data_IF_699942071370
#
_entry.id   IF_699942071370
#
_cell.length_a   1.000
_cell.length_b   1.000
_cell.length_c   1.000
_cell.angle_alpha   90.00
_cell.angle_beta   90.00
_cell.angle_gamma   90.00
#
_symmetry.space_group_name_H-M   'P 1'
#
loop_
_entity.id
_entity.type
_entity.pdbx_description
1 polymer ?
#
# COMPACT_ATOMS: atom_id res chain seq x y z
N UNK A 1 -21.81 21.48 5.66
CA UNK A 1 -22.41 20.97 6.69
C UNK A 1 -23.57 19.38 6.10
N UNK A 2 -23.00 18.78 6.44
CA UNK A 2 -22.75 17.45 6.45
C UNK A 2 -24.52 17.42 7.27
N UNK A 3 -25.47 17.00 6.80
CA UNK A 3 -27.05 16.58 7.42
C UNK A 3 -26.64 15.61 8.24
N UNK A 4 -26.88 15.76 9.55
CA UNK A 4 -26.75 14.52 10.43
C UNK A 4 -27.62 12.97 10.62
N UNK A 5 -28.08 12.60 9.76
CA UNK A 5 -28.42 11.78 9.60
C UNK A 5 -28.04 10.15 10.33
N UNK A 6 -28.39 9.76 11.05
CA UNK A 6 -28.64 8.49 11.32
C UNK A 6 -28.58 7.52 11.29
N UNK A 7 -27.38 6.50 10.45
CA UNK A 7 -27.28 5.65 9.62
C UNK A 7 -28.82 4.07 10.00
N UNK A 8 -29.64 4.01 9.00
CA UNK A 8 -30.59 3.34 9.28
C UNK A 8 -30.03 1.76 9.33
N UNK A 9 -30.24 1.00 10.50
CA UNK A 9 -29.60 -0.34 10.32
C UNK A 9 -30.93 -1.62 9.98
N UNK A 10 -30.32 -2.24 9.83
CA UNK A 10 -31.67 -3.83 9.50
C UNK A 10 -32.04 -4.16 10.61
N UNK A 11 -33.18 -4.38 11.16
CA UNK A 11 -33.68 -5.06 12.18
C UNK A 11 -32.95 -6.33 12.77
N UNK A 12 -33.03 -7.26 11.74
CA UNK A 12 -32.85 -8.48 11.93
C UNK A 12 -30.96 -8.77 11.39
N UNK A 13 -30.19 -7.82 10.97
CA UNK A 13 -28.74 -8.21 10.32
C UNK A 13 -28.09 -6.96 11.11
N UNK A 14 -28.00 -6.50 12.63
CA UNK A 14 -27.49 -5.62 13.03
C UNK A 14 -26.31 -6.04 14.34
N UNK A 15 -26.19 -6.95 14.57
CA UNK A 15 -24.72 -7.54 15.73
C UNK A 15 -24.02 -6.48 16.25
N UNK A 16 -23.93 -5.99 17.09
CA UNK A 16 -23.02 -4.78 17.52
C UNK A 16 -21.83 -5.60 17.40
N UNK A 17 -21.74 -6.56 17.71
CA UNK A 17 -20.27 -7.18 17.84
C UNK A 17 -19.25 -7.84 16.61
N UNK A 18 -20.16 -7.60 15.33
CA UNK A 18 -19.81 -7.64 13.89
C UNK A 18 -18.95 -6.63 13.76
N UNK A 19 -17.63 -7.27 12.94
CA UNK A 19 -16.57 -6.41 12.94
C UNK A 19 -16.68 -5.91 11.40
N UNK A 20 -18.09 -6.39 10.79
CA UNK A 20 -18.07 -6.05 9.11
C UNK A 20 -19.05 -5.17 8.76
N UNK A 21 -19.78 -4.43 8.48
CA UNK A 21 -20.66 -3.21 8.10
C UNK A 21 -20.69 -3.08 6.27
N UNK A 22 -21.79 -4.03 5.97
CA UNK A 22 -21.97 -4.16 4.50
C UNK A 22 -23.64 -2.86 4.52
N UNK A 23 -23.34 -1.80 3.44
CA UNK A 23 -24.13 -1.00 3.22
C UNK A 23 -25.31 -1.10 1.39
N UNK A 24 -26.23 -1.31 1.85
CA UNK A 24 -27.01 -1.58 0.25
C UNK A 24 -27.28 -0.59 -0.25
N UNK A 25 -27.70 -0.10 -1.47
CA UNK A 25 -27.90 0.87 -2.08
C UNK A 25 -29.06 1.79 -1.94
N UNK A 26 -29.88 1.38 -1.25
CA UNK A 26 -30.65 2.55 -0.08
C UNK A 26 -30.38 2.78 1.00
N UNK A 27 -28.96 2.51 1.23
CA UNK A 27 -28.34 3.30 2.93
C UNK A 27 -28.69 2.32 3.99
N UNK A 28 -29.13 0.77 3.56
CA UNK A 28 -29.79 0.50 4.91
C UNK A 28 -28.24 0.08 5.10
N UNK A 29 -27.99 -0.34 6.40
CA UNK A 29 -26.85 -0.52 7.07
C UNK A 29 -26.95 -2.15 7.43
N UNK A 30 -25.89 -3.06 7.65
CA UNK A 30 -25.88 -4.75 8.08
C UNK A 30 -24.51 -4.89 8.71
N UNK A 31 -24.98 -4.82 10.18
CA UNK A 31 -23.83 -5.74 10.44
C UNK A 31 -23.59 -6.88 10.87
N UNK A 32 -22.98 -7.85 10.33
CA UNK A 32 -22.64 -9.34 10.15
C UNK A 32 -21.28 -9.96 10.50
N UNK A 33 -21.43 -11.24 11.29
CA UNK A 33 -19.65 -11.69 11.58
C UNK A 33 -19.42 -11.95 9.84
N UNK A 34 -18.27 -11.61 9.15
CA UNK A 34 -17.41 -11.97 8.08
C UNK A 34 -17.28 -13.84 7.93
N UNK A 35 -17.29 -14.17 9.07
CA UNK A 35 -17.52 -16.24 8.20
C UNK A 35 -18.55 -16.29 7.64
N UNK A 36 -19.56 -16.26 7.87
CA UNK A 36 -20.60 -16.73 7.15
C UNK A 36 -20.72 -16.22 5.66
N UNK A 37 -20.02 -15.07 5.77
CA UNK A 37 -19.74 -14.59 4.17
C UNK A 37 -18.62 -15.28 3.19
N UNK A 38 -18.00 -15.06 3.70
CA UNK A 38 -16.23 -15.69 3.14
C UNK A 38 -16.63 -17.43 2.83
N UNK A 39 -17.33 -17.79 3.48
CA UNK A 39 -17.78 -19.36 3.50
C UNK A 39 -18.64 -19.68 2.25
N UNK A 40 -19.54 -18.68 2.57
CA UNK A 40 -20.78 -18.29 1.38
C UNK A 40 -20.59 -17.85 0.08
N UNK A 41 -19.94 -17.11 -0.18
CA UNK A 41 -19.70 -16.46 -1.18
C UNK A 41 -17.83 -15.94 -1.14
N UNK A 42 -17.84 -16.53 -2.70
CA UNK A 42 -16.12 -16.36 -3.11
C UNK A 42 -15.80 -14.61 -3.43
N UNK A 43 -16.98 -14.14 -4.35
CA UNK A 43 -16.46 -12.68 -4.10
C UNK A 43 -16.83 -11.76 -2.35
N UNK A 44 -17.07 -12.18 -1.81
CA UNK A 44 -17.23 -11.50 -0.05
C UNK A 44 -16.01 -12.32 0.50
N UNK A 45 -15.48 -13.28 0.20
CA UNK A 45 -14.12 -14.07 1.16
C UNK A 45 -13.18 -12.95 0.13
N UNK A 46 -13.01 -12.84 -0.96
CA UNK A 46 -11.92 -12.41 -1.84
C UNK A 46 -11.68 -11.06 -1.38
N UNK A 47 -12.78 -9.95 -1.26
CA UNK A 47 -12.98 -8.63 -0.87
C UNK A 47 -12.67 -8.67 0.80
N UNK A 48 -13.10 -9.11 1.18
CA UNK A 48 -12.77 -9.05 3.14
C UNK A 48 -11.47 -9.61 3.44
N UNK A 49 -10.80 -10.40 2.67
CA UNK A 49 -9.22 -10.67 2.48
C UNK A 49 -8.72 -9.43 1.89
N UNK A 50 -8.68 -9.17 1.04
CA UNK A 50 -8.35 -8.26 0.78
C UNK A 50 -8.03 -6.57 1.25
N UNK A 51 -9.63 -6.11 1.98
CA UNK A 51 -9.52 -5.37 2.90
C UNK A 51 -8.78 -5.23 4.04
N UNK A 52 -8.30 -6.68 5.18
CA UNK A 52 -7.68 -7.15 6.05
C UNK A 52 -6.18 -7.01 5.52
N UNK A 53 -5.91 -7.37 4.46
CA UNK A 53 -4.61 -7.29 3.80
C UNK A 53 -4.09 -5.96 3.68
N UNK A 54 -4.60 -5.27 3.66
CA UNK A 54 -4.85 -3.30 3.26
C UNK A 54 -4.81 -2.97 4.08
N UNK A 55 -5.23 -3.49 5.66
CA UNK A 55 -5.21 -2.81 6.88
C UNK A 55 -3.80 -3.32 7.58
N UNK A 56 -3.81 -4.89 7.26
CA UNK A 56 -2.63 -5.04 7.91
C UNK A 56 -0.92 -4.57 7.19
N UNK A 57 -1.26 -4.03 6.00
CA UNK A 57 -0.39 -3.20 5.11
C UNK A 57 -0.49 -1.63 5.77
N UNK A 58 -1.64 -1.42 5.58
CA UNK A 58 -0.90 0.02 6.82
C UNK A 58 -0.23 -0.09 7.99
N UNK A 59 -0.80 -0.97 8.84
CA UNK A 59 0.07 -0.84 10.52
C UNK A 59 1.47 -1.25 10.11
N UNK A 60 2.01 -2.02 9.25
CA UNK A 60 3.07 -2.63 9.02
C UNK A 60 4.09 -1.51 8.34
N UNK A 61 3.49 -0.44 7.90
CA UNK A 61 4.37 0.72 7.15
C UNK A 61 4.67 1.10 7.44
N UNK A 62 4.70 1.19 9.04
CA UNK A 62 5.38 1.99 9.83
C UNK A 62 7.01 1.45 10.12
N UNK A 63 6.88 0.10 10.22
CA UNK A 63 7.89 -0.66 11.44
C UNK A 63 8.35 -1.02 9.82
N UNK A 64 7.94 -2.00 9.11
CA UNK A 64 8.86 -2.21 7.76
C UNK A 64 8.32 -1.88 6.43
N UNK A 65 8.16 -0.78 5.96
CA UNK A 65 7.42 -0.09 4.81
C UNK A 65 8.42 -0.80 3.58
N UNK A 66 9.05 -1.52 3.33
CA UNK A 66 9.38 -2.56 2.29
C UNK A 66 8.34 -4.01 2.51
N UNK A 67 7.90 -4.28 3.31
CA UNK A 67 7.17 -5.13 3.60
C UNK A 67 5.79 -5.09 3.25
N UNK A 68 5.29 -3.40 3.47
CA UNK A 68 4.28 -2.62 3.16
C UNK A 68 4.17 -2.22 1.96
N UNK A 69 5.07 -1.79 1.20
CA UNK A 69 5.24 -1.63 -0.22
C UNK A 69 4.67 -3.22 -1.38
N UNK A 70 5.59 -4.37 -0.69
CA UNK A 70 5.56 -5.46 -1.43
C UNK A 70 3.63 -6.13 -1.01
N UNK A 71 3.30 -5.89 -0.14
CA UNK A 71 1.78 -6.10 0.17
C UNK A 71 0.99 -4.91 -0.73
N UNK A 72 1.02 -4.01 -0.54
CA UNK A 72 0.64 -2.76 -1.89
C UNK A 72 0.68 -2.86 -3.33
N UNK A 73 2.00 -3.66 -3.72
CA UNK A 73 2.02 -4.59 -4.86
C UNK A 73 1.06 -5.74 -5.22
N UNK A 74 1.00 -6.39 -4.48
CA UNK A 74 -0.11 -7.36 -4.54
C UNK A 74 -1.91 -7.29 -4.91
N UNK A 75 -1.99 -6.21 -3.97
CA UNK A 75 -2.91 -5.46 -3.76
C UNK A 75 -3.23 -4.54 -4.65
N UNK A 76 -2.56 -3.99 -5.80
CA UNK A 76 -2.60 -3.02 -6.82
C UNK A 76 -2.81 -1.26 -6.13
N UNK A 77 -2.57 -1.47 -4.90
CA UNK A 77 -2.38 -0.32 -4.05
C UNK A 77 -1.49 1.05 -4.69
N UNK A 78 -1.39 1.64 -5.37
CA UNK A 78 -0.41 2.59 -5.86
C UNK A 78 -0.65 3.71 -4.56
N UNK A 79 -1.30 4.08 -3.83
CA UNK A 79 -1.34 5.12 -3.17
C UNK A 79 -0.33 4.70 -1.53
N UNK A 80 -0.98 3.56 -1.22
CA UNK A 80 -0.38 2.81 -0.37
C UNK A 80 1.15 2.25 -0.75
N UNK A 81 1.93 2.02 -1.60
CA UNK A 81 2.87 1.65 -2.34
C UNK A 81 3.77 3.31 -2.31
N UNK A 82 2.94 4.56 -2.70
CA UNK A 82 4.11 5.70 -2.47
C UNK A 82 3.87 6.16 -0.78
N UNK A 83 3.19 5.73 0.12
CA UNK A 83 2.82 6.18 1.47
C UNK A 83 4.07 5.71 1.73
N UNK A 84 4.30 3.78 1.81
CA UNK A 84 5.08 3.03 2.61
C UNK A 84 6.41 3.80 1.40
N UNK A 85 6.80 4.10 0.70
CA UNK A 85 7.56 4.67 -0.43
C UNK A 85 8.06 6.13 0.92
N UNK A 86 7.38 6.74 0.89
CA UNK A 86 7.56 8.43 1.94
C UNK A 86 7.74 7.50 3.28
N UNK A 87 7.58 6.23 3.76
CA UNK A 87 8.07 6.21 5.45
C UNK A 87 9.48 5.61 4.98
N UNK A 88 10.10 5.09 4.13
CA UNK A 88 11.55 4.40 3.80
C UNK A 88 12.81 6.12 3.85
N UNK A 89 12.04 7.51 3.78
CA UNK A 89 12.75 8.50 4.19
C UNK A 89 12.78 8.34 5.64
N UNK A 90 11.78 8.12 6.37
CA UNK A 90 12.28 8.05 8.21
C UNK A 90 13.40 7.07 8.42
N UNK A 91 12.91 5.64 7.74
CA UNK A 91 12.98 4.38 7.91
C UNK A 91 14.64 4.92 7.76
N UNK A 92 15.88 4.51 8.96
CA UNK A 92 17.60 4.87 8.56
C UNK A 92 18.12 3.48 8.23
N UNK A 93 17.08 2.20 8.24
CA UNK A 93 17.43 1.06 7.39
C UNK A 93 16.73 0.64 6.42
N UNK A 94 16.19 1.21 5.92
CA UNK A 94 14.89 1.55 4.75
C UNK A 94 16.10 2.41 4.20
N UNK A 95 16.51 3.41 4.34
CA UNK A 95 17.74 4.60 3.67
C UNK A 95 18.68 3.90 3.09
N UNK A 96 19.00 2.59 3.65
CA UNK A 96 20.09 1.74 3.33
C UNK A 96 19.88 1.15 2.04
N UNK A 97 18.24 0.85 1.10
CA UNK A 97 18.13 0.24 0.43
C UNK A 97 18.66 0.86 -0.77
N UNK A 98 19.81 0.53 -1.51
CA UNK A 98 20.46 1.21 -2.81
C UNK A 98 19.93 -0.06 -3.71
N UNK A 99 19.75 0.73 -5.13
CA UNK A 99 19.45 0.18 -6.07
C UNK A 99 20.45 -1.04 -6.33
N UNK A 100 21.84 -0.81 -6.03
CA UNK A 100 22.82 -1.54 -6.49
C UNK A 100 22.80 -2.84 -5.45
N UNK A 101 22.46 -2.43 -3.70
CA UNK A 101 22.39 -3.84 -3.40
C UNK A 101 20.99 -4.58 -3.41
N UNK A 102 19.76 -3.48 -3.61
CA UNK A 102 18.62 -4.98 -3.87
C UNK A 102 18.43 -6.07 -4.63
N UNK A 103 19.16 -6.99 -3.53
CA UNK A 103 19.12 -8.58 -4.06
C UNK A 103 17.67 -8.74 -4.43
N UNK A 104 17.98 -10.11 -6.15
CA UNK A 104 17.22 -10.52 -6.60
C UNK A 104 15.79 -10.87 -6.18
N UNK A 105 15.83 -11.64 -4.79
CA UNK A 105 14.93 -12.00 -3.35
C UNK A 105 14.44 -11.08 -3.34
N UNK A 106 14.80 -9.86 -2.87
CA UNK A 106 14.04 -9.04 -2.12
C UNK A 106 13.24 -8.41 -3.70
N UNK A 107 13.31 -8.15 -4.65
CA UNK A 107 12.12 -7.50 -5.52
C UNK A 107 11.64 -8.35 -5.72
N UNK A 108 11.89 -10.11 -6.01
CA UNK A 108 10.37 -11.00 -5.89
C UNK A 108 9.49 -11.00 -5.30
N UNK A 109 9.64 -10.09 -4.11
CA UNK A 109 8.58 -10.21 -3.04
C UNK A 109 7.51 -9.48 -3.67
N UNK A 110 7.81 -8.17 -4.38
CA UNK A 110 6.74 -7.50 -4.49
C UNK A 110 6.20 -7.95 -6.08
N UNK A 111 5.14 -7.60 -6.73
CA UNK A 111 4.31 -7.66 -8.07
C UNK A 111 5.27 -7.26 -8.99
N UNK A 112 5.75 -8.06 -10.35
CA UNK A 112 6.50 -7.43 -11.21
C UNK A 112 6.52 -5.62 -11.74
N UNK A 113 5.46 -5.19 -12.20
CA UNK A 113 5.42 -4.03 -12.48
C UNK A 113 5.69 -2.72 -11.25
N UNK A 114 5.05 -3.07 -9.85
CA UNK A 114 6.05 -2.20 -9.01
C UNK A 114 7.55 -1.64 -8.78
N UNK A 115 8.20 -2.83 -8.72
CA UNK A 115 9.90 -3.13 -8.90
C UNK A 115 10.26 -2.18 -9.68
N UNK A 116 9.03 -2.50 -10.89
CA UNK A 116 9.71 -1.91 -12.20
C UNK A 116 10.29 -0.31 -12.41
N UNK A 117 8.63 0.10 -11.57
CA UNK A 117 7.85 1.33 -11.67
C UNK A 117 8.82 2.42 -10.67
N UNK A 118 9.55 1.38 -9.55
CA UNK A 118 10.56 1.81 -8.51
C UNK A 118 11.62 2.36 -8.88
N UNK A 119 12.15 1.08 -9.64
CA UNK A 119 13.61 0.96 -10.58
C UNK A 119 13.32 2.53 -11.61
N UNK A 120 12.41 2.55 -12.19
CA UNK A 120 12.65 3.88 -12.99
C UNK A 120 12.76 5.27 -12.25
N UNK A 121 11.72 5.22 -11.66
CA UNK A 121 11.49 6.56 -10.61
C UNK A 121 13.49 6.95 -9.60
N UNK A 122 14.13 5.80 -9.61
CA UNK A 122 15.29 5.88 -8.77
C UNK A 122 16.35 6.28 -9.59
N UNK A 123 16.10 5.67 -11.14
CA UNK A 123 16.58 6.05 -12.54
C UNK A 123 16.73 7.58 -12.61
N UNK A 124 15.53 8.33 -12.83
CA UNK A 124 15.41 9.40 -12.82
C UNK A 124 15.85 10.24 -11.91
N UNK A 125 15.72 10.69 -10.53
CA UNK A 125 16.30 10.54 -9.81
C UNK A 125 17.68 11.22 -9.87
N UNK A 126 18.51 10.00 -10.30
CA UNK A 126 19.94 9.96 -10.52
C UNK A 126 20.71 11.14 -12.16
N UNK A 127 19.36 11.25 -12.87
CA UNK A 127 19.62 12.01 -14.21
C UNK A 127 19.17 13.35 -14.16
N UNK A 128 19.10 13.59 -12.93
CA UNK A 128 18.83 15.24 -12.71
C UNK A 128 20.57 15.81 -12.28
N UNK A 129 20.60 15.01 -11.61
CA UNK A 129 22.20 15.60 -11.10
C UNK A 129 23.25 16.08 -12.09
N UNK A 130 23.13 14.92 -13.56
CA UNK A 130 23.78 14.82 -14.56
C UNK A 130 24.03 15.72 -15.98
N UNK A 131 23.90 17.17 -14.72
CA UNK A 131 24.64 18.34 -15.81
C UNK A 131 26.28 18.70 -15.56
N UNK A 132 26.91 17.66 -15.01
CA UNK A 132 28.33 18.07 -15.02
C UNK A 132 28.53 16.64 -14.45
N UNK A 133 29.38 15.75 -14.90
CA UNK A 133 30.43 14.38 -14.61
C UNK A 133 30.23 14.58 -13.07
N UNK A 134 29.35 14.85 -12.58
CA UNK A 134 30.15 14.77 -10.70
C UNK A 134 30.10 13.03 -10.35
N UNK A 135 31.09 12.83 -10.06
CA UNK A 135 31.54 11.25 -9.79
C UNK A 135 30.30 11.07 -8.44
N UNK A 136 29.92 10.21 -8.59
CA UNK A 136 29.10 9.43 -7.37
C UNK A 136 29.20 9.83 -5.91
N UNK A 137 28.61 10.64 -5.33
CA UNK A 137 29.58 10.85 -4.10
C UNK A 137 28.67 9.75 -2.85
N UNK A 138 29.32 8.24 -2.41
CA UNK A 138 28.86 7.36 -1.55
C UNK A 138 28.04 7.90 -0.47
N UNK A 139 28.19 8.98 -0.05
CA UNK A 139 26.86 9.48 0.46
C UNK A 139 25.71 10.10 0.34
N UNK A 140 25.28 10.10 -1.00
CA UNK A 140 24.23 10.81 -1.26
C UNK A 140 23.03 9.78 -1.51
N UNK A 141 22.06 10.11 0.04
CA UNK A 141 20.93 9.56 0.35
C UNK A 141 20.11 9.28 -0.67
N UNK A 142 19.10 8.47 -0.49
CA UNK A 142 18.06 8.40 -1.63
C UNK A 142 17.19 9.29 -1.22
N UNK A 143 16.38 9.94 -1.82
CA UNK A 143 15.37 10.86 -1.80
C UNK A 143 13.79 10.59 -1.95
N UNK A 144 14.13 9.27 -1.17
CA UNK A 144 12.60 8.80 -0.82
C UNK A 144 11.29 9.32 -0.79
N UNK A 145 11.32 10.79 -0.87
CA UNK A 145 9.91 11.49 -0.57
C UNK A 145 9.72 11.81 -2.58
N UNK A 146 11.22 12.63 -2.93
CA UNK A 146 10.95 12.27 -4.78
C UNK A 146 10.94 11.37 -5.19
N UNK A 147 11.12 10.05 -4.93
CA UNK A 147 11.15 8.78 -5.43
C UNK A 147 9.80 8.60 -5.57
N UNK A 148 8.71 8.55 -4.05
CA UNK A 148 7.63 8.28 -4.21
C UNK A 148 6.35 9.43 -4.69
N UNK A 149 6.64 10.51 -4.84
CA UNK A 149 5.91 11.21 -6.10
C UNK A 149 6.09 11.20 -7.63
N UNK A 150 7.21 10.55 -7.98
CA UNK A 150 7.52 10.19 -9.02
C UNK A 150 7.34 8.84 -9.91
N UNK A 151 7.11 7.98 -8.45
CA UNK A 151 6.67 6.08 -8.60
C UNK A 151 5.16 6.62 -9.55
N UNK A 152 5.82 5.20 -10.36
CA UNK A 152 3.99 4.52 -10.99
C UNK A 152 4.54 3.19 -11.48
N UNK A 153 3.70 2.66 -11.31
CA UNK A 153 3.75 0.90 -11.22
C UNK A 153 3.74 1.08 -13.03
N UNK A 154 4.78 0.36 -13.31
CA UNK A 154 5.67 -0.11 -14.70
C UNK A 154 4.73 -1.17 -15.85
N UNK A 155 4.30 -1.07 -16.63
CA UNK A 155 3.49 -1.99 -17.55
C UNK A 155 4.10 -2.34 -18.77
#
# INVERSE_FOLDING_TARGET
MSDGQTPKFDSIYNDPSASTTLVSSDEVYFRVDPYPLKKGSTVFRDVLTENALREQAKLKAFERPWEAFCLASHLKDEKLAKHSLKLMAEDVNASMIRLEDMHASLAQQASMPYPLGLFKALMQQMHYSTGYVQRYKPNDHVRWNEVAEAFTPSF
#
